data_IF_857374653050
#
_entry.id   IF_857374653050
#
_cell.length_a   1.000
_cell.length_b   1.000
_cell.length_c   1.000
_cell.angle_alpha   90.00
_cell.angle_beta   90.00
_cell.angle_gamma   90.00
#
_symmetry.space_group_name_H-M   'P 1'
#
loop_
_entity.id
_entity.type
_entity.pdbx_description
1 polymer ?
#
# COMPACT_ATOMS: atom_id res chain seq x y z
N UNK A 1 4.57 -6.94 -48.36
CA UNK A 1 4.27 -7.71 -47.69
C UNK A 1 4.09 -7.14 -45.98
N UNK A 2 3.11 -6.42 -45.27
CA UNK A 2 3.36 -6.27 -43.81
C UNK A 2 3.69 -7.55 -42.84
N UNK A 3 4.71 -6.83 -42.15
CA UNK A 3 5.35 -7.52 -41.10
C UNK A 3 4.16 -7.59 -40.10
N UNK A 4 3.79 -8.58 -39.41
CA UNK A 4 2.58 -9.09 -38.23
C UNK A 4 3.61 -8.23 -36.90
N UNK A 5 2.38 -7.52 -36.83
CA UNK A 5 2.65 -6.79 -35.48
C UNK A 5 2.60 -7.56 -34.15
N UNK A 6 3.99 -8.42 -33.08
CA UNK A 6 3.47 -8.61 -32.47
C UNK A 6 3.19 -7.89 -31.17
N UNK A 7 1.61 -8.32 -30.92
CA UNK A 7 1.06 -7.61 -29.95
C UNK A 7 2.60 -8.33 -28.39
N UNK A 8 2.21 -7.19 -27.64
CA UNK A 8 3.25 -7.59 -26.42
C UNK A 8 2.13 -8.40 -25.88
N UNK A 9 2.58 -9.62 -25.32
CA UNK A 9 1.49 -10.21 -24.25
C UNK A 9 2.02 -9.72 -22.99
N UNK A 10 0.39 -9.12 -22.61
CA UNK A 10 0.18 -8.06 -21.44
C UNK A 10 0.93 -9.44 -20.67
N UNK A 11 0.99 -8.82 -19.17
CA UNK A 11 1.19 -10.06 -17.75
C UNK A 11 0.43 -11.08 -17.93
N UNK A 12 -0.98 -10.89 -17.94
CA UNK A 12 -2.18 -11.22 -18.36
C UNK A 12 -2.31 -12.50 -19.13
N UNK A 13 -1.21 -12.77 -20.48
CA UNK A 13 -1.01 -13.12 -21.42
C UNK A 13 -0.21 -14.65 -21.09
N UNK A 14 1.01 -14.81 -20.12
CA UNK A 14 1.23 -15.02 -19.34
C UNK A 14 0.70 -16.10 -18.63
N UNK A 15 -0.11 -17.09 -19.12
CA UNK A 15 -0.96 -18.00 -18.82
C UNK A 15 -0.81 -17.77 -16.81
N UNK A 16 -1.61 -17.92 -16.57
CA UNK A 16 -2.27 -18.55 -14.68
C UNK A 16 -2.16 -20.20 -15.40
N UNK A 17 -0.82 -20.60 -15.39
CA UNK A 17 -0.54 -21.90 -15.65
C UNK A 17 -1.53 -22.12 -14.19
N UNK A 18 -2.21 -23.08 -14.15
CA UNK A 18 -3.25 -23.87 -13.40
C UNK A 18 -2.37 -24.11 -12.05
N UNK A 19 -1.86 -23.21 -11.55
CA UNK A 19 -1.63 -23.49 -10.02
C UNK A 19 -2.96 -24.26 -9.56
N UNK A 20 -2.10 -25.83 -9.20
CA UNK A 20 -3.56 -26.97 -8.59
C UNK A 20 -3.53 -25.90 -7.58
N UNK A 21 -5.05 -26.32 -7.09
CA UNK A 21 -5.75 -25.71 -5.67
C UNK A 21 -5.26 -25.79 -4.42
N UNK A 22 -3.86 -27.30 -5.00
CA UNK A 22 -3.14 -27.31 -3.85
C UNK A 22 -2.31 -26.42 -3.67
N UNK A 23 -1.43 -25.44 -4.95
CA UNK A 23 -0.34 -24.58 -4.64
C UNK A 23 -0.98 -23.41 -4.40
N UNK A 24 -2.24 -23.19 -4.87
CA UNK A 24 -2.90 -21.65 -4.78
C UNK A 24 -3.47 -21.82 -2.67
N UNK A 25 -3.29 -23.07 -2.16
CA UNK A 25 -3.69 -23.19 -0.98
C UNK A 25 -2.42 -22.96 -0.08
N UNK A 26 -1.16 -23.48 -0.39
CA UNK A 26 0.17 -23.10 -0.37
C UNK A 26 0.67 -22.34 -0.08
N UNK A 27 0.23 -21.15 -1.04
CA UNK A 27 1.21 -20.10 -1.57
C UNK A 27 0.17 -18.53 -1.14
N UNK A 28 -0.78 -19.35 -0.30
CA UNK A 28 -1.66 -17.88 0.23
C UNK A 28 -0.70 -16.64 0.30
N UNK A 29 -0.85 -15.54 0.17
CA UNK A 29 -0.35 -14.49 0.58
C UNK A 29 -0.76 -14.15 2.15
N UNK A 30 0.27 -14.00 3.15
CA UNK A 30 -0.53 -13.61 4.31
C UNK A 30 -0.70 -12.11 4.39
N UNK A 31 -1.83 -11.85 5.09
CA UNK A 31 -1.87 -10.83 5.73
C UNK A 31 -0.92 -10.18 6.86
N UNK A 32 -0.98 -9.02 6.82
CA UNK A 32 -0.04 -8.37 7.96
C UNK A 32 -0.53 -9.02 9.48
N UNK A 33 -1.83 -9.11 9.39
CA UNK A 33 -2.71 -8.93 10.92
C UNK A 33 -2.31 -10.35 11.45
N UNK A 34 -2.47 -11.39 10.45
CA UNK A 34 -2.42 -12.96 10.41
C UNK A 34 -1.15 -13.41 10.72
N UNK A 35 0.10 -12.47 10.38
CA UNK A 35 1.52 -12.78 10.94
C UNK A 35 1.70 -12.59 11.92
N UNK A 36 1.10 -11.03 12.19
CA UNK A 36 1.25 -10.64 13.54
C UNK A 36 0.92 -11.44 14.52
N UNK A 37 -0.45 -12.01 14.74
CA UNK A 37 -1.33 -12.80 15.40
C UNK A 37 -0.41 -14.12 16.02
N UNK A 38 0.33 -14.27 14.81
CA UNK A 38 1.45 -15.96 14.56
C UNK A 38 2.48 -15.64 15.08
N UNK A 39 2.99 -14.58 14.93
CA UNK A 39 4.31 -14.31 15.74
C UNK A 39 4.51 -14.08 17.42
N UNK A 40 3.13 -13.12 17.83
CA UNK A 40 3.22 -12.50 18.84
C UNK A 40 2.70 -13.96 19.50
N UNK A 41 1.58 -15.45 19.10
CA UNK A 41 1.47 -16.37 20.09
C UNK A 41 2.70 -17.41 20.05
N UNK A 42 3.27 -17.67 19.01
CA UNK A 42 3.95 -18.76 18.61
C UNK A 42 5.86 -18.42 18.18
N UNK A 43 6.16 -17.20 18.14
CA UNK A 43 7.08 -16.93 17.90
C UNK A 43 7.55 -16.65 16.45
N UNK A 44 8.77 -16.67 16.14
CA UNK A 44 9.13 -16.17 13.95
C UNK A 44 9.23 -17.26 13.73
N UNK A 45 9.69 -18.43 14.33
CA UNK A 45 9.96 -19.45 13.77
C UNK A 45 8.59 -20.41 12.99
N UNK A 46 7.16 -20.18 13.90
CA UNK A 46 5.91 -20.84 13.17
C UNK A 46 5.94 -19.91 12.15
N UNK A 47 6.14 -19.32 12.19
CA UNK A 47 5.82 -17.79 10.89
C UNK A 47 7.15 -17.82 10.26
N UNK A 48 7.78 -18.30 9.58
CA UNK A 48 8.98 -18.91 8.64
C UNK A 48 8.49 -20.47 8.44
N UNK A 49 8.13 -21.29 9.26
CA UNK A 49 7.63 -22.68 8.41
C UNK A 49 6.34 -22.39 7.60
N UNK A 50 5.40 -21.66 8.12
CA UNK A 50 4.18 -21.61 7.43
C UNK A 50 4.34 -20.55 5.79
N UNK A 51 4.87 -19.53 6.12
CA UNK A 51 5.25 -18.52 5.07
C UNK A 51 6.91 -18.99 4.59
N UNK A 52 7.35 -19.91 4.25
CA UNK A 52 8.82 -20.72 4.12
C UNK A 52 9.37 -19.72 2.90
N UNK A 53 8.48 -19.30 2.07
CA UNK A 53 9.21 -18.70 1.41
C UNK A 53 9.29 -16.96 1.10
N UNK A 54 8.84 -16.47 2.52
CA UNK A 54 9.18 -15.06 2.60
C UNK A 54 10.59 -15.51 3.69
N UNK A 55 11.41 -14.25 3.27
CA UNK A 55 12.54 -14.47 4.26
C UNK A 55 11.90 -13.49 6.19
N UNK A 56 12.59 -13.93 6.67
CA UNK A 56 12.58 -13.31 8.55
C UNK A 56 12.10 -11.55 8.38
N UNK A 57 13.04 -11.27 7.74
CA UNK A 57 12.72 -9.79 7.84
C UNK A 57 11.73 -9.32 6.92
N UNK A 58 10.79 -9.73 6.24
CA UNK A 58 9.52 -9.67 5.41
C UNK A 58 8.57 -10.02 6.69
N UNK A 59 8.87 -11.20 6.95
CA UNK A 59 7.93 -11.54 8.23
C UNK A 59 8.12 -10.53 9.08
N UNK A 60 9.22 -10.07 10.04
CA UNK A 60 9.12 -9.24 10.79
C UNK A 60 8.58 -7.73 10.95
N UNK A 61 8.62 -7.26 9.70
CA UNK A 61 8.01 -5.93 9.38
C UNK A 61 6.57 -6.15 8.72
N UNK A 62 6.19 -7.47 8.64
CA UNK A 62 4.81 -7.88 8.22
C UNK A 62 4.08 -7.85 9.90
N UNK A 63 4.86 -8.39 10.57
CA UNK A 63 4.50 -8.63 11.89
C UNK A 63 4.19 -7.49 12.57
N UNK A 64 5.45 -6.39 12.48
CA UNK A 64 5.57 -5.00 13.18
C UNK A 64 4.04 -3.78 12.45
N UNK A 65 3.90 -4.11 11.35
CA UNK A 65 2.78 -3.57 10.53
C UNK A 65 1.23 -3.50 11.26
N UNK A 66 1.40 -5.28 11.34
CA UNK A 66 0.17 -6.07 11.99
C UNK A 66 -0.23 -5.76 13.56
N UNK A 67 0.72 -5.76 14.40
CA UNK A 67 0.87 -4.69 15.43
C UNK A 67 0.29 -3.32 15.56
N UNK A 68 0.25 -2.41 14.50
CA UNK A 68 -0.03 -1.03 14.40
C UNK A 68 -1.71 -1.29 13.63
N UNK A 69 -2.02 -2.07 12.80
CA UNK A 69 -3.15 -1.92 12.41
C UNK A 69 -3.66 -2.40 13.76
N UNK A 70 -3.41 -3.71 13.66
CA UNK A 70 -4.47 -4.45 15.07
C UNK A 70 -4.65 -3.18 16.30
N UNK A 71 -3.69 -2.85 17.08
CA UNK A 71 -3.81 -1.51 17.68
C UNK A 71 -4.75 -0.10 16.71
N UNK A 72 -4.40 0.42 15.57
CA UNK A 72 -5.25 0.95 14.90
C UNK A 72 -7.14 0.70 15.01
N UNK A 73 -7.26 -0.07 14.89
CA UNK A 73 -8.44 -1.03 15.20
C UNK A 73 -9.17 -1.38 16.27
N UNK A 74 -8.52 -1.70 17.63
CA UNK A 74 -8.71 -1.25 18.85
C UNK A 74 -9.30 0.38 19.14
N UNK A 75 -8.73 0.93 18.30
CA UNK A 75 -9.12 2.69 18.88
C UNK A 75 -8.03 3.12 19.44
N UNK A 76 -6.66 2.19 19.63
CA UNK A 76 -5.28 3.18 20.28
C UNK A 76 -4.64 3.88 19.59
N UNK A 77 -4.66 5.14 20.34
CA UNK A 77 -3.85 6.32 19.93
C UNK A 77 -2.28 6.15 19.18
N UNK A 78 -2.05 6.11 18.26
CA UNK A 78 -0.57 6.02 17.31
C UNK A 78 0.62 7.03 18.43
N UNK A 79 1.23 5.82 18.95
CA UNK A 79 2.87 6.37 19.86
C UNK A 79 3.41 7.35 18.87
N UNK A 80 3.36 8.24 18.86
CA UNK A 80 4.27 9.89 17.81
C UNK A 80 5.43 9.74 18.47
N UNK A 81 6.53 9.27 17.34
CA UNK A 81 7.63 9.64 17.98
C UNK A 81 8.31 11.21 17.98
N UNK A 82 8.62 11.72 18.75
CA UNK A 82 9.28 12.87 20.00
C UNK A 82 10.31 13.85 18.63
N UNK A 83 10.74 12.85 17.83
CA UNK A 83 11.54 13.51 16.64
C UNK A 83 10.25 13.95 15.23
N UNK A 84 9.36 13.43 15.35
CA UNK A 84 8.38 13.62 14.24
C UNK A 84 7.82 15.62 14.18
N UNK A 85 8.43 15.92 13.03
CA UNK A 85 7.66 17.60 12.81
C UNK A 85 6.32 18.21 12.51
N UNK A 86 5.97 17.03 11.80
CA UNK A 86 4.39 17.37 11.52
C UNK A 86 3.23 17.38 12.56
N UNK A 87 2.49 18.17 12.51
CA UNK A 87 1.15 18.04 14.01
C UNK A 87 0.15 16.70 13.56
N UNK A 88 -0.60 17.01 14.67
CA UNK A 88 -1.52 15.65 14.10
C UNK A 88 -2.86 16.46 13.35
N UNK A 89 -3.19 17.91 13.40
CA UNK A 89 -3.92 18.49 11.88
C UNK A 89 -3.66 17.78 10.88
N UNK A 90 -2.33 18.13 10.70
CA UNK A 90 -1.36 18.38 9.77
C UNK A 90 -1.20 16.55 8.91
N UNK A 91 -1.27 15.63 9.85
CA UNK A 91 -1.33 14.49 9.51
C UNK A 91 -2.82 13.14 9.22
N UNK A 92 -3.46 14.56 9.71
CA UNK A 92 -4.87 14.02 9.50
C UNK A 92 -5.31 14.68 7.95
N UNK A 93 -4.84 16.14 7.64
CA UNK A 93 -5.03 16.23 6.28
C UNK A 93 -4.29 15.34 5.21
N UNK A 94 -3.17 15.19 5.50
CA UNK A 94 -2.02 14.33 4.73
C UNK A 94 -3.34 13.44 4.18
N UNK A 95 -3.71 12.36 5.26
CA UNK A 95 -4.30 11.14 5.67
C UNK A 95 -5.73 11.41 4.30
N UNK A 96 -6.75 12.28 4.89
CA UNK A 96 -7.93 12.72 4.07
C UNK A 96 -7.05 13.16 2.35
N UNK A 97 -6.00 14.01 2.36
CA UNK A 97 -6.02 14.02 0.98
C UNK A 97 -5.32 12.77 0.11
N UNK A 98 -4.58 11.74 1.12
CA UNK A 98 -3.95 10.40 0.24
C UNK A 98 -5.09 9.47 -0.06
N UNK A 99 -5.99 9.58 1.17
CA UNK A 99 -7.66 8.86 0.36
C UNK A 99 -8.44 9.38 -0.80
N UNK A 100 -8.42 10.87 -1.02
CA UNK A 100 -9.31 11.15 -1.86
C UNK A 100 -8.27 11.29 -3.29
N UNK A 101 -7.13 11.33 -3.19
CA UNK A 101 -6.13 12.17 -4.24
C UNK A 101 -5.24 10.88 -4.40
N UNK A 102 -4.99 9.84 -4.03
CA UNK A 102 -4.00 9.31 -3.45
C UNK A 102 -2.56 10.17 -3.20
N UNK A 103 -1.31 9.02 -2.48
CA UNK A 103 -0.45 9.29 -1.84
C UNK A 103 0.66 9.88 -2.80
N UNK A 104 0.66 10.11 -3.91
CA UNK A 104 1.89 10.50 -4.74
C UNK A 104 1.27 12.59 -4.53
N UNK A 105 -0.02 12.58 -4.76
CA UNK A 105 -0.25 13.70 -4.27
C UNK A 105 -0.25 14.71 -3.11
N UNK A 106 -0.89 13.70 -2.08
CA UNK A 106 -0.65 13.80 -0.77
C UNK A 106 0.80 13.93 -0.43
N UNK A 107 1.83 13.59 -0.75
CA UNK A 107 3.41 13.59 -0.93
C UNK A 107 3.60 14.93 -1.04
N UNK A 108 3.09 15.46 -2.27
CA UNK A 108 3.89 16.36 -2.82
C UNK A 108 3.15 17.89 -2.63
N UNK A 109 1.86 17.58 -1.95
CA UNK A 109 1.07 18.80 -1.43
C UNK A 109 2.08 19.05 -0.18
N UNK A 110 2.22 17.93 0.42
CA UNK A 110 2.95 18.60 2.10
C UNK A 110 4.17 18.00 2.19
N UNK A 111 4.93 18.44 1.32
CA UNK A 111 6.51 17.99 0.47
C UNK A 111 7.05 16.97 1.68
N UNK A 112 6.47 15.67 1.66
CA UNK A 112 6.98 14.42 2.37
C UNK A 112 7.06 13.56 1.19
N UNK A 113 7.85 12.62 1.98
CA UNK A 113 7.96 11.06 1.33
C UNK A 113 7.07 10.39 1.31
N UNK A 114 6.74 9.43 0.06
CA UNK A 114 5.29 8.79 -0.13
C UNK A 114 5.53 8.07 1.48
N UNK A 115 6.76 7.49 1.50
CA UNK A 115 6.65 6.37 2.09
C UNK A 115 6.24 6.89 4.00
N UNK A 116 6.59 7.64 3.93
CA UNK A 116 5.80 8.33 5.49
C UNK A 116 4.26 8.70 5.28
N UNK A 117 3.82 8.80 3.73
CA UNK A 117 2.39 8.64 3.86
C UNK A 117 1.85 7.57 4.29
N UNK A 118 2.53 6.43 3.50
CA UNK A 118 2.03 5.34 3.77
C UNK A 118 2.12 4.54 4.90
N UNK A 119 2.96 5.11 5.94
CA UNK A 119 3.53 4.69 7.10
C UNK A 119 2.01 5.36 8.45
N UNK A 120 1.78 6.92 7.90
CA UNK A 120 0.53 7.59 8.57
C UNK A 120 -0.66 6.57 8.02
N UNK A 121 -0.63 6.47 7.24
CA UNK A 121 -1.81 5.84 6.54
C UNK A 121 -2.18 4.20 7.74
N UNK A 122 -1.05 3.26 7.51
CA UNK A 122 -0.97 2.22 8.40
C UNK A 122 -1.02 2.32 10.32
N UNK A 123 -0.32 3.96 10.29
CA UNK A 123 -0.89 3.83 11.76
C UNK A 123 -2.14 4.13 11.79
N UNK A 124 -2.80 4.34 11.20
CA UNK A 124 -4.56 4.79 11.48
C UNK A 124 -5.29 3.40 10.61
N UNK A 125 -4.59 2.06 10.62
CA UNK A 125 -5.07 1.06 10.25
C UNK A 125 -5.25 1.02 8.81
N UNK A 126 -4.92 1.67 7.98
CA UNK A 126 -5.17 1.64 6.90
C UNK A 126 -4.25 0.83 6.00
N UNK A 127 -4.50 -0.25 5.48
CA UNK A 127 -3.85 -1.42 4.99
C UNK A 127 -4.14 -1.58 3.61
N UNK A 128 -5.30 -1.45 2.86
CA UNK A 128 -5.88 -1.02 1.72
C UNK A 128 -6.12 0.49 1.32
N UNK A 129 -5.64 0.70 0.23
CA UNK A 129 -5.60 2.32 -0.45
C UNK A 129 -6.83 2.00 -0.86
N UNK A 130 -8.05 3.00 -0.85
CA UNK A 130 -9.29 3.08 -2.01
C UNK A 130 -8.96 3.23 -3.25
N UNK A 131 -8.91 1.96 -4.02
CA UNK A 131 -8.82 1.85 -5.62
C UNK A 131 -9.91 2.62 -5.98
N UNK A 132 -9.37 3.62 -6.43
CA UNK A 132 -10.08 4.58 -7.17
C UNK A 132 -10.81 3.60 -8.41
N UNK A 133 -12.09 3.83 -8.74
CA UNK A 133 -12.80 3.73 -10.09
C UNK A 133 -11.80 4.32 -11.85
N UNK A 134 -12.72 3.27 -12.71
CA UNK A 134 -11.77 4.27 -13.89
C UNK A 134 -12.18 4.84 -13.89
N UNK A 135 -13.67 5.03 -14.13
CA UNK A 135 -13.59 6.68 -14.21
C UNK A 135 -13.22 8.02 -13.41
N UNK A 136 -13.23 7.67 -12.10
CA UNK A 136 -12.68 8.42 -11.03
C UNK A 136 -10.90 8.56 -11.35
N UNK A 137 -10.37 7.50 -11.68
CA UNK A 137 -8.96 7.87 -12.25
C UNK A 137 -8.70 8.47 -13.47
N UNK A 138 -9.78 8.49 -14.73
CA UNK A 138 -9.83 9.47 -15.66
C UNK A 138 -10.12 11.07 -15.09
N UNK A 139 -11.01 10.81 -14.31
CA UNK A 139 -11.75 12.92 -13.97
C UNK A 139 -10.24 13.36 -13.22
N UNK A 140 -9.45 12.15 -12.19
CA UNK A 140 -8.23 12.96 -11.57
C UNK A 140 -7.27 13.16 -12.50
N UNK A 141 -7.13 12.10 -13.44
CA UNK A 141 -5.86 12.76 -15.03
C UNK A 141 -6.33 14.35 -15.68
N UNK A 142 -7.56 14.28 -15.69
CA UNK A 142 -8.24 15.42 -16.81
C UNK A 142 -7.97 16.76 -15.76
N UNK A 143 -8.46 16.51 -14.35
CA UNK A 143 -7.95 17.40 -13.76
C UNK A 143 -6.52 18.35 -13.35
N UNK A 144 -6.12 16.90 -13.56
CA UNK A 144 -4.04 17.03 -13.39
C UNK A 144 -3.43 17.52 -14.36
N UNK A 145 -4.10 17.07 -15.32
CA UNK A 145 -3.62 17.41 -16.92
C UNK A 145 -4.08 19.10 -17.03
N UNK A 146 -5.13 19.79 -16.93
CA UNK A 146 -5.41 20.70 -16.64
C UNK A 146 -4.97 22.15 -15.60
N UNK A 147 -4.69 21.17 -14.49
CA UNK A 147 -3.51 22.53 -13.53
C UNK A 147 -2.31 22.31 -14.24
N UNK A 148 -2.11 21.44 -15.13
CA UNK A 148 -0.44 21.56 -15.87
C UNK A 148 -0.40 22.50 -16.49
N UNK A 149 -1.77 22.07 -17.45
CA UNK A 149 -1.79 23.34 -18.85
C UNK A 149 -1.66 24.91 -18.28
N UNK A 150 -2.41 25.15 -17.20
CA UNK A 150 -2.57 26.34 -16.46
C UNK A 150 -1.58 27.31 -16.23
N UNK A 151 -0.75 26.15 -15.58
CA UNK A 151 0.42 26.31 -14.97
C UNK A 151 1.76 26.69 -16.00
N UNK A 152 1.55 26.10 -17.27
CA UNK A 152 2.40 26.16 -18.29
C UNK A 152 2.09 27.29 -19.24
N UNK A 153 0.89 27.74 -18.79
CA UNK A 153 0.35 29.00 -19.95
C UNK A 153 0.76 30.62 -19.01
N UNK A 154 1.11 30.28 -17.77
CA UNK A 154 1.29 31.05 -16.86
C UNK A 154 2.57 31.50 -16.32
N UNK A 155 3.39 30.56 -17.00
CA UNK A 155 5.00 30.69 -17.06
C UNK A 155 5.35 31.52 -18.31
#
# INVERSE_FOLDING_TARGET
MPRPVRTRATLDDVGTVAVSDLDAACYVRPSVETVARLWDSHGWEACTERWSWLGRWALERMASDGRRVMRAKAGEVPVRNARRKTTVEQENEICALAMREGVHRASLAHGLRSTQVYTLLRERGVTEMPRLSAEERLRQRAAGMAKARAARAAA
#
